data_IF_548797326794
#
_entry.id   IF_548797326794
#
_cell.length_a   1.000
_cell.length_b   1.000
_cell.length_c   1.000
_cell.angle_alpha   90.00
_cell.angle_beta   90.00
_cell.angle_gamma   90.00
#
_symmetry.space_group_name_H-M   'P 1'
#
loop_
_entity.id
_entity.type
_entity.pdbx_description
1 polymer ?
#
# COMPACT_ATOMS: atom_id res chain seq x y z
N UNK A 1 13.29 -6.58 11.57
CA UNK A 1 11.67 -6.60 11.29
C UNK A 1 11.40 -7.96 11.16
N UNK A 2 11.17 -9.12 12.25
CA UNK A 2 11.61 -10.41 11.42
C UNK A 2 10.23 -11.14 11.72
N UNK A 3 9.04 -10.41 10.80
CA UNK A 3 8.06 -11.07 10.55
C UNK A 3 8.06 -12.14 9.19
N UNK A 4 6.61 -13.26 8.74
CA UNK A 4 6.80 -14.26 8.02
C UNK A 4 6.24 -13.19 6.85
N UNK A 5 6.85 -13.27 5.53
CA UNK A 5 5.74 -12.58 4.10
C UNK A 5 4.95 -14.12 3.81
N UNK A 6 3.59 -14.69 3.83
CA UNK A 6 3.03 -15.61 3.53
C UNK A 6 2.23 -15.42 1.94
N UNK A 7 1.98 -16.80 1.51
CA UNK A 7 0.72 -16.29 0.42
C UNK A 7 -0.28 -15.96 0.86
N UNK A 8 -1.25 -14.77 -0.06
CA UNK A 8 -2.07 -14.25 0.23
C UNK A 8 -3.75 -15.82 -0.20
N UNK A 9 -3.08 -17.31 0.44
CA UNK A 9 -4.05 -17.76 -0.11
C UNK A 9 -4.19 -18.50 -1.60
N UNK A 10 -3.41 -17.62 -2.51
CA UNK A 10 -2.85 -17.73 -4.22
C UNK A 10 -4.07 -16.79 -4.63
N UNK A 11 -4.69 -15.99 -3.96
CA UNK A 11 -5.58 -14.23 -4.25
C UNK A 11 -4.44 -13.39 -4.72
N UNK A 12 -4.44 -12.92 -6.01
CA UNK A 12 -4.23 -11.78 -6.28
C UNK A 12 -4.42 -10.38 -6.03
N UNK A 13 -3.75 -9.56 -5.78
CA UNK A 13 -4.46 -8.04 -5.51
C UNK A 13 -3.58 -7.26 -6.85
N UNK A 14 -4.16 -6.70 -7.81
CA UNK A 14 -3.02 -6.16 -9.19
C UNK A 14 -4.06 -4.67 -9.51
N UNK A 15 -3.39 -3.96 -9.90
CA UNK A 15 -3.96 -2.54 -10.26
C UNK A 15 -4.68 -1.66 -9.45
N UNK A 16 -4.94 -1.24 -9.43
CA UNK A 16 -5.77 -0.16 -8.94
C UNK A 16 -6.90 -0.47 -7.39
N UNK A 17 -6.48 -0.41 -6.60
CA UNK A 17 -7.03 -1.36 -5.36
C UNK A 17 -7.66 -0.27 -4.21
N UNK A 18 -8.81 -0.31 -3.57
CA UNK A 18 -9.08 0.16 -2.56
C UNK A 18 -8.26 -0.33 -1.53
N UNK A 19 -7.86 0.91 -0.46
CA UNK A 19 -8.03 0.52 1.02
C UNK A 19 -8.44 1.39 1.68
N UNK A 20 -8.99 0.51 2.83
CA UNK A 20 -9.51 1.35 3.81
C UNK A 20 -8.74 1.15 4.78
N UNK A 21 -8.63 2.97 5.15
CA UNK A 21 -7.59 3.26 6.12
C UNK A 21 -7.84 3.31 7.37
N UNK A 22 -6.82 2.86 8.40
CA UNK A 22 -7.22 3.20 10.54
C UNK A 22 -7.04 4.63 10.27
N UNK A 23 -7.69 5.40 11.62
CA UNK A 23 -7.77 6.52 11.76
C UNK A 23 -5.60 7.17 11.73
N UNK A 24 -4.62 6.31 12.03
CA UNK A 24 -3.27 6.20 11.53
C UNK A 24 -3.52 6.57 10.70
N UNK A 25 -3.82 5.86 9.55
CA UNK A 25 -3.60 6.47 7.91
C UNK A 25 -4.41 7.62 7.53
N UNK A 26 -5.61 7.56 7.88
CA UNK A 26 -6.26 9.01 7.30
C UNK A 26 -5.54 10.14 8.03
N UNK A 27 -4.77 10.21 9.04
CA UNK A 27 -4.36 11.51 9.73
C UNK A 27 -2.94 11.67 8.89
N UNK A 28 -1.88 10.40 8.68
CA UNK A 28 -0.75 10.60 8.13
C UNK A 28 -0.50 10.68 6.41
N UNK A 29 -1.88 10.25 5.51
CA UNK A 29 -2.16 10.80 4.38
C UNK A 29 -3.25 11.77 4.27
N UNK A 30 -3.86 12.32 5.11
CA UNK A 30 -4.65 13.62 4.83
C UNK A 30 -5.81 13.02 4.24
N UNK A 31 -6.38 11.93 3.56
CA UNK A 31 -7.52 11.61 3.21
C UNK A 31 -8.37 10.38 3.78
N UNK A 32 -9.84 10.04 3.28
CA UNK A 32 -10.52 9.05 4.12
C UNK A 32 -10.29 7.82 3.87
N UNK A 33 -9.67 7.39 2.66
CA UNK A 33 -9.57 6.13 1.62
C UNK A 33 -8.37 6.57 0.68
N UNK A 34 -7.85 5.47 0.01
CA UNK A 34 -6.96 5.50 -0.38
C UNK A 34 -7.07 4.32 -1.60
N UNK A 35 -6.53 4.63 -3.43
CA UNK A 35 -6.32 3.56 -3.84
C UNK A 35 -4.84 3.70 -4.54
N UNK A 36 -4.74 2.56 -4.91
CA UNK A 36 -3.31 2.07 -5.42
C UNK A 36 -2.73 1.05 -6.40
N UNK A 37 -1.94 1.37 -6.93
CA UNK A 37 -1.42 0.12 -7.83
C UNK A 37 -0.84 -0.83 -6.85
N UNK A 38 -1.67 -2.12 -7.01
CA UNK A 38 -0.97 -3.60 -6.47
C UNK A 38 -0.36 -4.62 -7.81
N UNK A 39 0.77 -5.14 -6.82
CA UNK A 39 1.07 -6.42 -7.54
C UNK A 39 1.05 -7.61 -7.29
N UNK A 40 0.80 -7.66 -5.99
CA UNK A 40 1.17 -8.83 -5.49
C UNK A 40 0.42 -10.38 -5.23
N UNK A 41 0.90 -11.41 -4.73
CA UNK A 41 -0.30 -12.30 -4.31
C UNK A 41 0.24 -13.35 -2.82
N UNK A 42 1.19 -12.14 -2.39
CA UNK A 42 1.98 -12.50 -1.12
C UNK A 42 1.79 -11.23 -0.17
N UNK A 43 1.90 -11.04 1.12
CA UNK A 43 1.82 -10.42 2.13
C UNK A 43 2.54 -10.67 3.59
N UNK A 44 2.47 -9.66 4.40
CA UNK A 44 2.94 -9.84 5.77
C UNK A 44 1.79 -9.67 6.56
N UNK A 45 1.19 -10.62 7.28
CA UNK A 45 -0.25 -10.71 7.92
C UNK A 45 -0.80 -10.10 9.37
N UNK A 46 0.74 -10.43 9.84
CA UNK A 46 0.87 -9.40 11.17
C UNK A 46 1.87 -8.11 11.20
N UNK A 47 0.95 -7.13 12.10
CA UNK A 47 1.45 -5.50 12.29
C UNK A 47 2.94 -6.23 13.33
N UNK A 48 3.75 -5.49 13.01
CA UNK A 48 4.96 -6.15 14.18
C UNK A 48 4.65 -5.04 15.53
N UNK A 49 4.75 -5.42 16.62
CA UNK A 49 4.40 -5.13 18.08
C UNK A 49 4.85 -3.39 17.51
N UNK A 50 5.74 -3.02 17.32
CA UNK A 50 6.34 -1.35 17.36
C UNK A 50 5.64 -0.45 16.38
N UNK A 51 5.13 -1.14 15.02
CA UNK A 51 4.70 -0.71 14.25
C UNK A 51 2.97 -0.32 13.96
N UNK A 52 2.58 0.74 13.82
CA UNK A 52 1.01 0.56 13.59
C UNK A 52 0.50 0.65 12.46
N UNK A 53 -0.81 0.05 11.65
CA UNK A 53 -0.94 -0.52 10.72
C UNK A 53 -1.78 0.95 10.21
N UNK A 54 -1.84 1.55 8.79
CA UNK A 54 -1.97 2.40 8.24
C UNK A 54 -3.37 1.53 7.61
N UNK A 55 -3.51 0.80 6.70
CA UNK A 55 -4.87 0.45 6.32
C UNK A 55 -4.67 -0.91 5.99
N UNK A 56 -5.79 -1.80 4.94
CA UNK A 56 -5.82 -3.23 5.10
C UNK A 56 -6.58 -2.88 3.52
N UNK A 57 -6.77 -3.62 2.72
CA UNK A 57 -8.10 -3.98 1.32
C UNK A 57 -8.88 -5.51 2.02
N UNK A 58 -10.02 -5.89 1.57
CA UNK A 58 -10.60 -7.10 1.19
C UNK A 58 -10.21 -8.21 1.79
N UNK A 59 -8.52 -8.64 1.30
CA UNK A 59 -7.92 -9.33 0.91
C UNK A 59 -6.43 -9.78 1.91
N UNK A 60 -5.78 -8.20 2.06
CA UNK A 60 -5.17 -8.10 2.59
C UNK A 60 -5.05 -7.27 3.95
N UNK A 61 -5.08 -7.87 4.93
CA UNK A 61 -5.38 -7.11 6.35
C UNK A 61 -3.84 -6.24 6.52
N UNK A 62 -2.76 -5.88 6.17
CA UNK A 62 -1.61 -4.78 6.31
C UNK A 62 -1.36 -4.84 4.52
N UNK A 63 -1.93 -3.13 4.60
CA UNK A 63 -1.36 -2.94 3.24
C UNK A 63 -0.38 -1.86 3.72
N UNK A 64 0.06 -1.37 5.04
CA UNK A 64 0.89 -0.70 4.90
C UNK A 64 1.23 -0.67 6.63
N UNK A 65 1.93 0.10 6.94
CA UNK A 65 2.49 0.37 7.99
C UNK A 65 3.45 1.45 9.02
N UNK A 66 3.79 1.90 9.67
CA UNK A 66 4.86 2.74 10.40
C UNK A 66 5.42 2.41 11.41
N UNK A 67 6.55 2.69 11.71
CA UNK A 67 6.80 2.86 13.40
C UNK A 67 7.45 4.18 13.38
N UNK A 68 6.98 4.86 14.45
CA UNK A 68 7.59 6.39 14.92
C UNK A 68 8.72 6.28 15.62
N UNK A 69 9.13 7.70 15.79
CA UNK A 69 10.18 7.55 17.06
C UNK A 69 9.31 7.87 18.45
N UNK A 70 10.66 7.40 19.03
CA UNK A 70 10.38 7.42 20.38
C UNK A 70 9.35 8.55 20.76
N UNK A 71 8.74 8.79 21.57
CA UNK A 71 7.85 9.70 22.23
C UNK A 71 6.65 10.44 21.56
N UNK A 72 6.59 9.92 19.96
CA UNK A 72 5.34 10.08 19.04
C UNK A 72 4.07 9.18 19.49
N UNK A 73 3.05 9.90 18.91
CA UNK A 73 1.50 9.31 19.17
C UNK A 73 1.06 8.62 18.25
N UNK A 74 0.05 7.36 17.52
CA UNK A 74 -0.51 7.67 16.21
C UNK A 74 -1.98 8.39 16.46
N UNK A 75 -2.29 8.54 17.23
CA UNK A 75 -3.31 9.75 17.96
C UNK A 75 -2.80 11.05 17.38
N UNK A 76 -1.52 11.59 17.32
CA UNK A 76 -1.15 13.12 16.75
C UNK A 76 -0.32 12.67 15.61
N UNK A 77 0.04 11.49 15.20
CA UNK A 77 0.87 11.30 14.03
C UNK A 77 1.02 12.30 13.04
N UNK A 78 2.22 12.90 12.56
CA UNK A 78 2.61 13.49 11.65
C UNK A 78 3.87 12.89 10.70
N UNK A 79 4.07 13.69 9.61
CA UNK A 79 5.25 12.98 8.79
C UNK A 79 6.48 13.33 9.70
N UNK A 80 6.81 13.93 10.41
CA UNK A 80 7.92 14.44 11.49
C UNK A 80 8.10 13.41 12.17
N UNK A 81 7.10 12.48 12.55
CA UNK A 81 7.12 11.47 13.78
C UNK A 81 7.96 10.74 12.92
N UNK A 82 7.44 9.93 12.09
CA UNK A 82 8.07 8.46 11.23
C UNK A 82 9.16 8.20 10.96
N UNK A 83 9.54 6.94 12.08
CA UNK A 83 10.84 6.74 11.83
C UNK A 83 11.10 5.27 10.38
N UNK A 84 9.58 4.54 10.46
CA UNK A 84 9.83 3.62 9.48
C UNK A 84 8.31 3.82 8.72
N UNK A 85 8.40 3.98 7.64
CA UNK A 85 7.46 3.84 6.31
C UNK A 85 7.02 2.95 5.41
N UNK A 86 6.22 1.62 5.72
CA UNK A 86 5.94 0.75 4.27
C UNK A 86 4.85 0.40 4.16
N UNK A 87 4.43 0.61 2.91
CA UNK A 87 3.20 -0.02 1.92
C UNK A 87 3.73 -1.01 1.01
N UNK A 88 2.80 -1.77 1.22
CA UNK A 88 2.66 -3.30 0.10
C UNK A 88 2.59 -2.82 -1.08
N UNK A 89 1.40 -1.75 -1.51
CA UNK A 89 1.83 -1.16 -3.20
C UNK A 89 2.92 -0.66 -3.44
N UNK A 90 2.44 -0.44 -4.77
CA UNK A 90 3.29 0.46 -5.41
C UNK A 90 2.66 1.68 -6.06
N UNK A 91 3.64 2.99 -4.96
CA UNK A 91 3.21 4.44 -5.52
C UNK A 91 3.63 4.95 -6.46
N UNK A 92 4.50 4.35 -7.37
CA UNK A 92 5.36 4.46 -8.08
C UNK A 92 5.06 4.14 -9.75
N UNK A 93 3.93 2.76 -9.56
CA UNK A 93 3.20 2.30 -10.56
C UNK A 93 2.28 3.23 -11.24
N UNK A 94 2.23 3.66 -12.49
CA UNK A 94 1.08 4.22 -13.40
C UNK A 94 0.98 3.00 -14.20
N UNK A 95 -0.38 3.48 -14.69
CA UNK A 95 -1.13 2.24 -15.32
C UNK A 95 -0.58 1.27 -16.60
N UNK A 96 0.27 2.34 -17.35
CA UNK A 96 1.05 1.26 -18.38
C UNK A 96 1.99 0.28 -17.75
N UNK A 97 2.87 0.58 -16.63
CA UNK A 97 3.47 -0.39 -16.17
C UNK A 97 2.82 -1.69 -15.38
N UNK A 98 1.57 -1.34 -15.03
CA UNK A 98 0.53 -2.24 -14.77
C UNK A 98 0.02 -3.47 -15.74
N UNK A 99 -0.31 -2.21 -16.89
CA UNK A 99 -0.50 -3.42 -18.04
C UNK A 99 0.41 -4.01 -18.77
N UNK A 100 1.39 -3.92 -18.84
CA UNK A 100 2.59 -4.21 -19.18
C UNK A 100 2.67 -5.65 -18.63
N UNK A 101 2.52 -5.13 -17.12
CA UNK A 101 2.78 -6.71 -16.22
C UNK A 101 1.69 -8.05 -16.65
N UNK A 102 0.73 -7.34 -16.26
CA UNK A 102 -0.75 -8.23 -16.54
C UNK A 102 -0.38 -9.08 -17.49
N UNK A 103 0.23 -8.22 -18.57
CA UNK A 103 -0.04 -8.51 -19.98
C UNK A 103 0.91 -10.53 -20.12
N UNK A 104 2.39 -9.28 -19.45
CA UNK A 104 3.53 -10.52 -19.53
C UNK A 104 3.20 -12.16 -18.47
N UNK A 105 2.49 -11.52 -17.46
CA UNK A 105 2.17 -12.68 -16.70
C UNK A 105 0.27 -13.35 -17.13
N UNK A 106 0.11 -12.63 -17.90
CA UNK A 106 -0.94 -13.81 -18.60
C UNK A 106 -0.49 -14.44 -19.85
N UNK A 107 0.17 -13.60 -20.24
CA UNK A 107 1.22 -14.86 -21.23
C UNK A 107 1.82 -15.74 -20.85
N UNK A 108 2.54 -15.79 -20.02
CA UNK A 108 2.97 -16.93 -18.96
C UNK A 108 2.48 -17.87 -18.53
N UNK A 109 0.99 -17.39 -18.46
CA UNK A 109 -0.12 -18.08 -17.55
C UNK A 109 -0.07 -18.14 -15.94
N UNK A 110 0.63 -17.30 -15.47
CA UNK A 110 1.16 -17.55 -14.10
C UNK A 110 -0.22 -15.90 -13.58
N UNK A 111 -0.88 -15.56 -14.32
CA UNK A 111 -2.29 -14.67 -14.01
C UNK A 111 -3.47 -15.19 -14.81
N UNK A 112 -4.72 -15.42 -13.93
CA UNK A 112 -5.64 -16.16 -14.68
C UNK A 112 -6.33 -14.63 -15.36
N UNK A 113 -7.42 -15.32 -16.21
CA UNK A 113 -8.08 -14.53 -17.01
C UNK A 113 -9.34 -13.60 -15.79
N UNK A 114 -9.57 -14.38 -14.99
CA UNK A 114 -10.36 -13.61 -13.87
C UNK A 114 -9.70 -12.34 -13.39
N UNK A 115 -8.33 -12.34 -13.22
CA UNK A 115 -7.85 -11.38 -12.61
C UNK A 115 -7.24 -10.37 -13.91
N UNK A 116 -6.90 -10.51 -14.59
CA UNK A 116 -6.88 -9.69 -16.26
C UNK A 116 -7.95 -9.23 -16.40
N UNK A 117 -9.27 -9.51 -16.19
CA UNK A 117 -10.55 -8.65 -16.52
C UNK A 117 -11.06 -7.68 -15.29
N UNK A 118 -10.79 -8.35 -13.85
CA UNK A 118 -10.91 -7.27 -13.07
C UNK A 118 -10.01 -6.19 -12.76
N UNK A 119 -8.69 -6.46 -12.88
CA UNK A 119 -7.88 -5.57 -13.10
C UNK A 119 -8.10 -4.60 -14.42
N UNK A 120 -8.63 -4.88 -15.62
CA UNK A 120 -9.33 -3.97 -16.74
C UNK A 120 -10.29 -3.10 -16.49
N UNK A 121 -11.15 -4.01 -15.49
CA UNK A 121 -12.42 -2.92 -15.04
C UNK A 121 -12.10 -1.62 -13.76
N UNK A 122 -10.88 -1.80 -13.69
CA UNK A 122 -10.06 -0.74 -12.94
C UNK A 122 -9.50 -0.21 -13.51
N UNK A 123 -9.34 0.20 -14.88
CA UNK A 123 -7.63 0.66 -15.30
C UNK A 123 -7.69 2.08 -14.75
N UNK A 124 -9.19 2.56 -14.84
CA UNK A 124 -9.10 4.17 -15.42
C UNK A 124 -9.76 4.75 -13.63
N UNK A 125 -9.25 4.25 -12.49
CA UNK A 125 -9.81 4.05 -11.62
C UNK A 125 -8.74 5.35 -10.99
N UNK A 126 -9.22 6.34 -9.71
CA UNK A 126 -8.11 7.11 -9.42
C UNK A 126 -7.12 6.26 -8.90
N UNK A 127 -5.82 6.86 -9.02
CA UNK A 127 -4.64 6.84 -8.54
C UNK A 127 -4.26 7.75 -7.39
N UNK A 128 -3.80 7.18 -6.00
CA UNK A 128 -3.32 8.23 -5.48
C UNK A 128 -1.71 7.93 -4.55
N UNK A 129 -1.17 7.07 -5.52
CA UNK A 129 0.65 6.61 -5.29
C UNK A 129 1.31 7.98 -4.83
N UNK A 130 0.86 8.95 -6.34
CA UNK A 130 2.30 9.57 -6.56
C UNK A 130 1.62 10.79 -5.68
N UNK A 131 0.21 10.71 -5.79
CA UNK A 131 -0.34 12.52 -5.72
C UNK A 131 -0.60 12.40 -3.86
N UNK A 132 -0.52 11.13 -3.23
CA UNK A 132 -0.43 11.08 -1.77
C UNK A 132 0.51 10.92 -0.89
N UNK A 133 0.79 9.10 -1.71
CA UNK A 133 1.75 8.38 -1.06
C UNK A 133 3.11 8.88 -1.47
N UNK A 134 3.12 9.23 -2.58
CA UNK A 134 4.20 9.95 -2.59
C UNK A 134 4.98 11.10 -1.78
N UNK A 135 3.79 12.32 -2.02
CA UNK A 135 4.09 13.50 -1.09
C UNK A 135 3.84 13.20 0.54
N UNK A 136 3.02 11.99 1.04
CA UNK A 136 3.74 11.97 2.10
C UNK A 136 5.08 11.60 2.39
N UNK A 137 5.57 10.52 1.35
CA UNK A 137 6.33 9.61 1.70
C UNK A 137 7.93 11.32 1.47
N UNK A 138 7.98 12.01 0.42
CA UNK A 138 8.42 13.70 0.68
C UNK A 138 8.60 14.06 1.80
N UNK A 139 7.08 14.65 2.65
CA UNK A 139 6.78 14.98 3.58
C UNK A 139 7.75 14.41 4.54
N UNK A 140 8.37 13.43 5.07
CA UNK A 140 8.58 12.52 5.85
C UNK A 140 10.07 12.46 5.92
N UNK A 141 10.89 12.35 4.28
CA UNK A 141 11.86 13.06 4.37
C UNK A 141 12.62 14.02 4.45
N UNK A 142 11.32 15.52 4.22
CA UNK A 142 11.79 16.93 4.47
C UNK A 142 11.49 17.33 6.14
N UNK A 143 11.40 16.52 6.89
CA UNK A 143 10.41 16.81 8.08
C UNK A 143 11.97 16.86 8.53
N UNK A 144 12.68 18.20 9.08
CA UNK A 144 13.98 18.26 9.84
C UNK A 144 13.60 17.63 11.58
N UNK A 145 14.06 16.87 12.03
CA UNK A 145 13.84 16.52 13.53
C UNK A 145 14.21 17.92 13.99
N UNK A 146 13.11 18.52 14.81
CA UNK A 146 13.01 19.24 16.29
C UNK A 146 13.32 18.79 17.55
#
# INVERSE_FOLDING_TARGET
MGGECVSNGGRWEVGTTPMQLTETGKRLFGVPELNIQQMHRDHVPAVPPSFHLLGASSITPNQGMVKLYPGAAPESVSPSNVQVFCVQGHPEFDQFIVDEIVKARSASGVMSQEVVQDVAQRREWRNDGIGVIGKTLWEILRASRA
#
